data_IF_106973518708
#
_entry.id   IF_106973518708
#
_cell.length_a   1.000
_cell.length_b   1.000
_cell.length_c   1.000
_cell.angle_alpha   90.00
_cell.angle_beta   90.00
_cell.angle_gamma   90.00
#
_symmetry.space_group_name_H-M   'P 1'
#
loop_
_entity.id
_entity.type
_entity.pdbx_description
1 polymer ?
#
# COMPACT_ATOMS: atom_id res chain seq x y z
N UNK A 1 -1.93 -26.96 3.42
CA UNK A 1 0.05 -26.82 4.09
C UNK A 1 0.42 -25.61 4.65
N UNK A 2 1.08 -25.81 5.70
CA UNK A 2 1.42 -25.40 6.58
C UNK A 2 3.08 -24.55 6.73
N UNK A 3 2.86 -22.64 6.07
CA UNK A 3 3.83 -22.21 5.92
C UNK A 3 4.73 -21.87 7.25
N UNK A 4 6.10 -22.27 7.48
CA UNK A 4 6.62 -21.90 8.68
C UNK A 4 7.62 -20.94 8.26
N UNK A 5 7.82 -20.60 6.90
CA UNK A 5 8.57 -19.43 6.86
C UNK A 5 8.31 -18.45 5.62
N UNK A 6 8.98 -17.30 5.20
CA UNK A 6 8.79 -16.25 4.43
C UNK A 6 10.08 -16.11 3.87
N UNK A 7 10.32 -16.10 2.70
CA UNK A 7 11.29 -15.63 1.90
C UNK A 7 11.08 -13.83 1.79
N UNK A 8 11.76 -12.75 1.70
CA UNK A 8 11.43 -11.85 1.35
C UNK A 8 11.78 -11.31 -0.05
N UNK A 9 11.28 -10.73 -0.57
CA UNK A 9 11.50 -9.67 -2.02
C UNK A 9 10.75 -8.85 -2.15
N UNK A 10 11.99 -7.50 -2.04
CA UNK A 10 11.07 -6.15 -1.35
C UNK A 10 11.65 -5.53 -2.74
N UNK A 11 9.97 -4.88 -3.52
CA UNK A 11 10.37 -4.35 -4.44
C UNK A 11 10.38 -2.52 -3.79
N UNK A 12 11.66 -1.68 -4.17
CA UNK A 12 11.28 -0.29 -4.13
C UNK A 12 11.30 0.76 -5.05
N UNK A 13 10.34 1.09 -5.32
CA UNK A 13 10.32 2.36 -6.36
C UNK A 13 10.49 3.48 -5.85
N UNK A 14 11.10 4.49 -6.49
CA UNK A 14 11.67 5.79 -5.90
C UNK A 14 12.08 6.70 -7.45
N UNK A 15 12.16 8.35 -7.65
CA UNK A 15 12.31 9.07 -8.42
C UNK A 15 11.76 9.27 -9.30
N UNK A 16 10.33 9.38 -8.90
CA UNK A 16 8.99 9.24 -9.83
C UNK A 16 9.09 10.50 -10.99
N UNK A 17 9.21 10.40 -11.57
CA UNK A 17 8.51 11.27 -13.09
C UNK A 17 7.74 10.94 -13.50
N UNK A 18 6.36 11.37 -13.32
CA UNK A 18 4.94 11.26 -14.13
C UNK A 18 4.87 12.66 -15.40
N UNK A 19 4.04 11.94 -16.53
CA UNK A 19 3.72 12.76 -17.45
C UNK A 19 2.14 13.12 -17.21
N UNK A 20 1.50 14.17 -17.84
CA UNK A 20 0.53 14.36 -17.84
C UNK A 20 -0.90 13.91 -18.65
N UNK A 21 0.10 12.69 -19.30
CA UNK A 21 -0.40 11.40 -20.27
C UNK A 21 -0.93 10.85 -19.38
N UNK A 22 -0.36 10.47 -18.15
CA UNK A 22 -0.34 9.19 -17.39
C UNK A 22 0.69 8.09 -17.26
N UNK A 23 1.85 8.42 -18.46
CA UNK A 23 2.84 7.68 -18.33
C UNK A 23 3.72 8.36 -17.60
N UNK A 24 5.28 7.52 -17.64
CA UNK A 24 6.47 8.14 -16.91
C UNK A 24 7.78 7.28 -16.47
N UNK A 25 8.40 7.74 -15.53
CA UNK A 25 9.53 6.76 -15.23
C UNK A 25 9.24 7.03 -13.70
N UNK A 26 10.50 5.78 -13.62
CA UNK A 26 10.92 5.83 -12.13
C UNK A 26 11.86 4.89 -11.81
N UNK A 27 12.50 4.45 -10.61
CA UNK A 27 13.58 3.69 -10.51
C UNK A 27 13.29 2.63 -9.71
N UNK A 28 13.46 1.29 -10.41
CA UNK A 28 13.47 0.15 -9.32
C UNK A 28 14.56 0.18 -9.07
N UNK A 29 14.41 -0.81 -7.12
CA UNK A 29 15.27 -1.26 -6.28
C UNK A 29 15.08 -2.36 -5.80
N UNK A 30 15.45 -3.91 -6.03
CA UNK A 30 14.92 -4.84 -5.37
C UNK A 30 16.05 -5.46 -3.79
N UNK A 31 15.67 -5.66 -3.09
CA UNK A 31 15.97 -6.01 -1.51
C UNK A 31 15.61 -7.09 -1.49
N UNK A 32 16.72 -8.25 -1.24
CA UNK A 32 16.16 -9.54 -0.94
C UNK A 32 17.43 -10.11 0.50
N UNK A 33 17.08 -9.85 1.76
CA UNK A 33 17.60 -10.36 3.16
C UNK A 33 18.37 -11.84 2.39
N UNK A 34 19.56 -11.90 2.99
CA UNK A 34 20.39 -11.37 3.77
C UNK A 34 21.47 -10.31 2.55
N UNK A 35 20.77 -10.37 1.25
CA UNK A 35 21.72 -9.44 0.15
C UNK A 35 21.61 -8.24 0.27
N UNK A 36 22.16 -7.66 -0.38
CA UNK A 36 22.67 -6.15 -0.51
C UNK A 36 21.32 -5.52 -1.98
N UNK A 37 21.13 -4.22 -1.57
CA UNK A 37 20.24 -3.64 -1.71
C UNK A 37 20.93 -3.69 -3.57
N UNK A 38 19.78 -3.76 -4.84
CA UNK A 38 19.98 -3.74 -5.90
C UNK A 38 20.31 -1.97 -6.74
N UNK A 39 21.44 -2.03 -7.70
CA UNK A 39 21.53 -1.41 -8.27
C UNK A 39 20.06 -0.74 -8.58
N UNK A 40 19.83 0.63 -8.36
CA UNK A 40 18.49 1.37 -9.46
C UNK A 40 18.68 1.19 -10.82
N UNK A 41 17.12 0.73 -11.24
CA UNK A 41 17.13 0.32 -12.58
C UNK A 41 15.88 0.59 -12.73
N UNK A 42 16.07 1.73 -14.02
CA UNK A 42 15.02 2.96 -14.44
C UNK A 42 13.72 1.99 -15.21
N UNK A 43 12.65 2.35 -14.66
CA UNK A 43 11.28 1.95 -15.33
C UNK A 43 10.85 2.62 -16.19
N UNK A 44 9.76 2.04 -17.31
CA UNK A 44 8.90 2.91 -17.80
C UNK A 44 7.85 2.97 -16.87
N UNK A 45 6.87 3.53 -16.73
CA UNK A 45 5.29 3.47 -16.56
C UNK A 45 4.62 3.73 -17.83
N UNK A 46 3.97 2.47 -18.90
CA UNK A 46 2.85 2.87 -19.88
C UNK A 46 2.37 3.62 -19.90
N UNK A 47 1.91 4.89 -20.57
CA UNK A 47 0.59 5.81 -20.55
C UNK A 47 -1.08 4.73 -20.49
N UNK A 48 -1.05 3.71 -21.21
CA UNK A 48 -1.84 3.16 -21.33
C UNK A 48 -2.27 2.36 -20.28
N UNK A 49 -1.67 2.25 -19.45
CA UNK A 49 -2.05 1.35 -18.25
C UNK A 49 -2.65 1.44 -17.40
N UNK A 50 -3.59 3.01 -17.52
CA UNK A 50 -4.55 3.65 -16.64
C UNK A 50 -6.10 3.08 -17.27
N UNK A 51 -5.66 3.17 -18.82
CA UNK A 51 -6.49 2.80 -19.72
C UNK A 51 -7.17 1.29 -19.71
N UNK A 52 -6.11 0.80 -19.61
CA UNK A 52 -6.48 -0.87 -19.55
C UNK A 52 -6.61 -0.97 -18.05
N UNK A 53 -6.59 -0.60 -16.78
CA UNK A 53 -7.02 -1.11 -15.54
C UNK A 53 -8.55 -0.74 -15.41
N UNK A 54 -8.67 0.48 -15.83
CA UNK A 54 -10.26 1.05 -16.18
C UNK A 54 -11.38 -0.10 -17.02
N UNK A 55 -10.85 -1.02 -18.29
CA UNK A 55 -11.51 -1.75 -18.87
C UNK A 55 -11.07 -3.63 -18.03
N UNK A 56 -10.39 -3.08 -17.17
CA UNK A 56 -10.36 -4.08 -15.92
C UNK A 56 -11.94 -4.27 -15.25
N UNK A 57 -11.66 -2.62 -14.43
CA UNK A 57 -12.71 -2.11 -13.51
C UNK A 57 -14.23 -2.36 -14.09
N UNK A 58 -13.99 -2.63 -15.17
CA UNK A 58 -15.20 -2.24 -15.70
C UNK A 58 -15.91 -3.66 -16.57
N UNK A 59 -15.11 -4.86 -16.17
CA UNK A 59 -14.98 -6.38 -16.58
C UNK A 59 -15.32 -6.27 -18.37
N UNK A 60 -14.22 -5.56 -18.88
CA UNK A 60 -14.24 -5.64 -20.36
C UNK A 60 -13.36 -6.03 -20.88
N UNK A 61 -12.65 -7.22 -19.95
CA UNK A 61 -11.57 -7.94 -20.48
C UNK A 61 -11.80 -9.40 -20.54
N UNK A 62 -10.92 -9.89 -21.56
CA UNK A 62 -11.52 -11.62 -21.98
C UNK A 62 -9.76 -12.12 -20.95
N UNK A 63 -9.83 -13.41 -21.07
CA UNK A 63 -8.77 -14.01 -20.03
C UNK A 63 -7.64 -13.75 -20.58
N UNK A 64 -7.27 -13.77 -22.18
CA UNK A 64 -6.02 -12.98 -22.80
C UNK A 64 -5.70 -11.90 -22.72
N UNK A 65 -6.70 -11.10 -22.63
CA UNK A 65 -6.22 -9.87 -22.20
C UNK A 65 -5.80 -9.11 -20.96
N UNK A 66 -6.43 -9.79 -19.72
CA UNK A 66 -6.19 -9.95 -18.51
C UNK A 66 -4.18 -10.41 -18.21
N UNK A 67 -4.16 -11.47 -18.74
CA UNK A 67 -3.05 -12.06 -18.64
C UNK A 67 -1.71 -11.16 -19.38
N UNK A 68 -2.08 -10.55 -20.86
CA UNK A 68 -0.81 -9.40 -21.03
C UNK A 68 -1.27 -8.45 -20.33
N UNK A 69 -2.21 -7.73 -19.83
CA UNK A 69 -1.95 -7.10 -18.66
C UNK A 69 -1.64 -7.34 -17.85
N UNK A 70 -1.69 -8.42 -16.63
CA UNK A 70 -0.77 -8.75 -16.07
C UNK A 70 0.86 -8.85 -16.35
N UNK A 71 1.37 -9.27 -16.99
CA UNK A 71 2.77 -9.43 -17.83
C UNK A 71 3.42 -7.94 -17.86
N UNK A 72 2.09 -7.58 -18.81
CA UNK A 72 2.25 -5.67 -18.39
C UNK A 72 2.84 -5.21 -16.65
N UNK A 73 1.94 -5.75 -15.86
CA UNK A 73 2.25 -5.07 -14.44
C UNK A 73 3.88 -5.52 -14.18
N UNK A 74 3.71 -6.80 -13.99
CA UNK A 74 4.99 -7.88 -14.42
C UNK A 74 6.54 -6.87 -14.51
N UNK A 75 6.19 -6.44 -16.06
CA UNK A 75 7.06 -5.52 -16.48
C UNK A 75 7.75 -4.40 -15.71
N UNK A 76 6.65 -3.42 -15.57
CA UNK A 76 6.56 -2.30 -14.89
C UNK A 76 7.33 -2.14 -13.85
N UNK A 77 7.52 -3.09 -13.01
CA UNK A 77 7.74 -3.49 -11.32
C UNK A 77 9.29 -4.51 -11.67
N UNK A 78 9.32 -5.49 -12.54
CA UNK A 78 10.09 -6.34 -12.10
C UNK A 78 11.23 -6.27 -13.47
N UNK A 79 12.29 -5.46 -13.69
CA UNK A 79 13.06 -5.28 -14.35
C UNK A 79 13.83 -7.27 -15.31
N UNK A 80 13.61 -7.51 -16.23
CA UNK A 80 14.04 -8.57 -16.86
C UNK A 80 15.10 -9.48 -15.80
N UNK A 81 15.99 -9.07 -15.25
CA UNK A 81 17.38 -9.50 -14.35
C UNK A 81 16.77 -9.71 -12.78
N UNK A 82 15.72 -8.99 -12.61
CA UNK A 82 15.02 -9.15 -11.67
C UNK A 82 13.20 -10.18 -11.19
N UNK A 83 13.21 -10.19 -12.61
CA UNK A 83 12.07 -11.22 -12.64
C UNK A 83 12.86 -12.97 -13.05
N UNK A 84 14.19 -12.91 -13.57
CA UNK A 84 14.43 -14.22 -13.31
C UNK A 84 14.70 -14.39 -11.81
N UNK A 85 15.27 -13.59 -11.23
CA UNK A 85 15.94 -13.68 -10.19
C UNK A 85 14.56 -14.25 -8.81
N UNK A 86 13.66 -13.24 -9.00
CA UNK A 86 12.05 -13.62 -8.10
C UNK A 86 11.72 -14.96 -9.10
N UNK A 87 11.85 -15.88 -9.75
CA UNK A 87 11.98 -16.84 -10.95
C UNK A 87 12.59 -18.04 -9.89
N UNK A 88 14.06 -17.80 -9.75
CA UNK A 88 15.31 -18.25 -9.13
C UNK A 88 14.65 -18.68 -8.06
N UNK A 89 14.74 -17.66 -6.85
CA UNK A 89 14.05 -17.61 -6.04
C UNK A 89 12.21 -18.37 -5.03
N UNK A 90 11.99 -18.59 -6.47
CA UNK A 90 10.47 -19.09 -5.98
C UNK A 90 10.78 -20.57 -6.31
N UNK A 91 11.64 -21.06 -7.40
CA UNK A 91 12.10 -22.92 -7.72
C UNK A 91 12.71 -23.11 -6.84
N UNK A 92 13.25 -22.37 -5.53
CA UNK A 92 14.21 -23.22 -4.65
C UNK A 92 13.48 -22.74 -3.50
N UNK A 93 12.14 -22.41 -3.28
CA UNK A 93 11.45 -23.00 -2.18
C UNK A 93 11.18 -23.83 -1.21
N UNK A 94 11.19 -24.36 -0.54
CA UNK A 94 11.40 -25.59 0.37
C UNK A 94 10.05 -25.72 0.39
N UNK A 95 9.32 -27.23 1.05
CA UNK A 95 8.08 -28.04 1.11
C UNK A 95 7.36 -26.94 1.97
N UNK A 96 7.78 -26.07 3.53
CA UNK A 96 7.37 -24.96 4.51
C UNK A 96 7.51 -23.56 4.21
N UNK A 97 8.13 -23.63 2.97
CA UNK A 97 8.73 -21.88 2.91
C UNK A 97 8.11 -21.08 1.71
N UNK A 98 7.51 -20.09 1.61
CA UNK A 98 6.53 -19.35 0.68
C UNK A 98 7.60 -18.18 0.38
N UNK A 99 7.43 -17.43 -0.85
CA UNK A 99 7.68 -16.10 -0.97
C UNK A 99 6.74 -14.77 -0.32
N UNK A 100 7.51 -14.17 -0.07
CA UNK A 100 6.73 -12.93 0.61
C UNK A 100 7.51 -11.59 -0.26
N UNK A 101 6.59 -11.54 -1.37
CA UNK A 101 6.77 -10.19 -2.30
C UNK A 101 6.14 -8.47 -1.23
N UNK A 102 7.39 -8.02 -1.20
CA UNK A 102 7.06 -6.35 -0.27
C UNK A 102 7.05 -5.06 -1.45
N UNK A 103 5.83 -4.94 -1.43
CA UNK A 103 5.99 -3.37 -2.41
C UNK A 103 5.83 -2.26 -1.78
N UNK A 104 7.42 -1.68 -2.10
CA UNK A 104 6.96 -0.22 -1.19
C UNK A 104 7.10 0.89 -2.46
N UNK A 105 5.69 1.42 -2.53
CA UNK A 105 5.91 1.97 -3.88
C UNK A 105 5.43 3.37 -3.35
N UNK A 106 5.53 4.48 -4.01
CA UNK A 106 4.81 5.98 -3.98
C UNK A 106 3.47 5.96 -4.13
N UNK A 107 2.80 6.62 -3.16
CA UNK A 107 1.53 6.72 -3.46
C UNK A 107 0.66 6.65 -5.19
N UNK A 108 1.89 7.21 -5.99
CA UNK A 108 1.36 7.62 -6.97
C UNK A 108 1.22 6.46 -8.30
N UNK A 109 2.10 5.54 -7.60
CA UNK A 109 2.03 3.79 -8.40
C UNK A 109 0.77 2.74 -7.40
N UNK A 110 0.31 3.74 -6.42
CA UNK A 110 -0.34 2.58 -5.04
C UNK A 110 -1.56 2.28 -5.51
N UNK A 111 -2.29 2.96 -6.49
CA UNK A 111 -3.56 2.63 -7.07
C UNK A 111 -3.17 1.31 -8.11
N UNK A 112 -2.74 0.80 -8.84
CA UNK A 112 -2.41 -0.02 -9.84
C UNK A 112 -2.68 -1.57 -9.00
N UNK A 113 -3.44 -2.40 -9.90
CA UNK A 113 -3.58 -3.97 -9.40
C UNK A 113 -2.65 -4.65 -8.95
N UNK A 114 -1.57 -4.35 -8.40
CA UNK A 114 -0.35 -4.89 -8.80
C UNK A 114 -0.13 -6.53 -7.99
N UNK A 115 -1.24 -7.18 -7.64
CA UNK A 115 -1.64 -8.05 -7.03
C UNK A 115 -2.10 -9.18 -8.55
N UNK A 116 -2.22 -8.43 -9.47
CA UNK A 116 -2.42 -8.78 -10.85
C UNK A 116 -1.50 -9.78 -11.81
N UNK A 117 -0.74 -8.83 -10.98
CA UNK A 117 1.42 -9.37 -11.81
C UNK A 117 1.39 -11.06 -12.17
N UNK A 118 1.50 -10.82 -13.76
CA UNK A 118 1.71 -12.15 -14.06
C UNK A 118 3.27 -12.73 -14.55
N UNK A 119 3.74 -13.58 -13.53
CA UNK A 119 4.71 -14.45 -13.60
C UNK A 119 4.75 -15.58 -13.78
N UNK A 120 4.59 -16.22 -15.10
CA UNK A 120 4.83 -17.33 -15.77
C UNK A 120 6.59 -18.20 -15.84
N UNK A 121 6.31 -19.40 -15.22
CA UNK A 121 7.60 -19.96 -15.83
C UNK A 121 8.28 -19.99 -17.72
N UNK A 122 8.92 -20.06 -18.72
CA UNK A 122 8.96 -19.82 -19.46
C UNK A 122 9.30 -21.26 -20.43
N UNK A 123 8.45 -22.41 -19.40
CA UNK A 123 8.22 -24.02 -19.87
C UNK A 123 6.42 -23.86 -19.37
N UNK A 124 5.94 -23.03 -19.23
CA UNK A 124 4.45 -22.97 -18.81
C UNK A 124 3.44 -22.58 -19.98
N UNK A 125 2.31 -23.29 -19.70
CA UNK A 125 1.18 -22.68 -20.38
C UNK A 125 1.15 -20.91 -20.34
N UNK A 126 0.17 -20.27 -20.80
CA UNK A 126 0.01 -19.44 -20.85
C UNK A 126 -1.85 -19.38 -20.11
N UNK A 127 -1.75 -19.28 -19.34
CA UNK A 127 -2.71 -19.96 -18.16
C UNK A 127 -3.44 -19.19 -16.85
N UNK A 128 -4.26 -19.21 -15.98
CA UNK A 128 -3.80 -18.33 -14.89
C UNK A 128 -3.63 -19.03 -13.75
N UNK A 129 -2.94 -19.83 -13.95
CA UNK A 129 -1.81 -20.43 -12.80
C UNK A 129 -0.20 -19.02 -12.73
N UNK A 130 -0.48 -18.68 -13.67
CA UNK A 130 1.09 -17.86 -14.17
C UNK A 130 0.50 -16.42 -13.24
N UNK A 131 -0.48 -16.06 -12.33
CA UNK A 131 -0.54 -14.83 -11.42
C UNK A 131 -0.48 -15.39 -10.48
N UNK A 132 0.35 -14.35 -9.99
CA UNK A 132 1.36 -14.78 -8.30
C UNK A 132 -0.04 -14.04 -7.34
N UNK A 133 -0.91 -13.83 -7.51
CA UNK A 133 -1.90 -13.88 -6.23
C UNK A 133 -2.62 -15.11 -6.68
N UNK A 134 -2.36 -15.90 -6.96
CA UNK A 134 -3.01 -17.38 -7.10
C UNK A 134 -2.35 -18.53 -6.80
N UNK A 135 -1.09 -18.49 -6.93
CA UNK A 135 -0.12 -19.30 -5.94
C UNK A 135 -0.29 -19.17 -4.76
N UNK A 136 -0.74 -19.89 -3.78
CA UNK A 136 -0.46 -20.07 -2.43
C UNK A 136 0.69 -20.17 -1.48
N UNK A 137 1.67 -20.29 -2.19
CA UNK A 137 3.47 -20.09 -1.76
C UNK A 137 3.84 -18.94 -1.99
N UNK A 138 3.10 -17.79 -2.39
CA UNK A 138 3.53 -16.36 -2.85
C UNK A 138 2.28 -15.58 -1.78
N UNK A 139 3.20 -14.63 -0.94
CA UNK A 139 1.90 -13.62 -0.70
C UNK A 139 2.80 -12.11 -1.26
N UNK A 140 1.93 -11.12 -1.40
CA UNK A 140 1.90 -9.43 -2.00
C UNK A 140 1.51 -9.04 -1.00
N UNK A 141 2.27 -7.83 -0.55
CA UNK A 141 1.86 -7.08 1.03
C UNK A 141 2.70 -5.74 0.11
N UNK A 142 1.43 -5.09 0.12
CA UNK A 142 1.59 -3.27 -0.43
C UNK A 142 2.13 -2.87 1.13
N UNK A 143 3.24 -2.07 1.23
CA UNK A 143 3.43 -0.93 1.84
C UNK A 143 3.40 -0.07 1.42
N UNK A 144 2.37 0.85 1.91
CA UNK A 144 1.80 2.10 1.95
C UNK A 144 2.66 2.91 2.43
N UNK A 145 3.58 3.78 2.47
CA UNK A 145 4.41 4.82 3.24
C UNK A 145 3.57 5.75 2.98
N UNK A 146 3.19 5.51 4.40
CA UNK A 146 2.77 6.51 5.15
C UNK A 146 4.04 7.59 5.13
N UNK A 147 3.10 8.64 4.37
CA UNK A 147 4.06 9.72 4.06
C UNK A 147 4.00 10.33 5.42
N UNK A 148 4.76 10.24 6.17
CA UNK A 148 5.51 10.46 7.71
C UNK A 148 6.44 11.84 7.23
N UNK A 149 5.84 12.90 7.97
CA UNK A 149 7.01 14.09 8.02
C UNK A 149 8.08 13.78 8.54
N UNK A 150 9.24 13.56 7.35
CA UNK A 150 10.63 13.50 7.69
C UNK A 150 11.32 14.33 9.08
N UNK A 151 10.85 15.10 9.27
CA UNK A 151 10.75 16.11 10.55
C UNK A 151 9.25 15.76 11.76
N UNK A 152 10.15 15.11 12.70
CA UNK A 152 9.00 14.84 13.80
C UNK A 152 8.90 15.95 14.33
N UNK A 153 8.27 17.01 14.54
CA UNK A 153 8.72 17.93 16.07
C UNK A 153 8.82 17.33 16.91
N UNK A 154 9.91 16.76 17.81
CA UNK A 154 10.42 16.33 18.90
C UNK A 154 10.68 17.34 19.90
N UNK A 155 10.18 18.39 19.82
CA UNK A 155 9.58 19.85 20.58
C UNK A 155 8.63 19.32 21.73
N UNK A 156 9.01 18.94 22.93
CA UNK A 156 7.72 18.87 23.65
C UNK A 156 7.12 20.31 23.80
N UNK A 157 6.03 20.40 23.40
CA UNK A 157 4.98 21.33 23.55
C UNK A 157 3.56 20.68 23.57
N UNK A 158 2.82 21.52 24.60
CA UNK A 158 1.53 21.56 24.70
C UNK A 158 0.86 20.94 23.84
N UNK A 159 0.06 19.84 23.89
CA UNK A 159 -0.85 19.53 22.82
C UNK A 159 -1.86 19.45 22.98
N UNK A 160 -2.98 20.82 22.12
CA UNK A 160 -4.17 21.28 22.18
C UNK A 160 -5.21 19.67 21.18
N UNK A 161 -5.79 19.24 22.50
CA UNK A 161 -6.77 18.04 21.65
C UNK A 161 -8.37 18.62 22.11
N UNK A 162 -8.51 18.68 20.99
CA UNK A 162 -10.34 19.38 20.35
C UNK A 162 -11.20 17.64 20.55
N UNK A 163 -11.95 17.80 21.55
CA UNK A 163 -13.01 16.69 22.05
C UNK A 163 -14.06 17.44 21.49
N UNK A 164 -14.61 17.02 20.16
CA UNK A 164 -16.05 17.17 19.75
C UNK A 164 -16.99 16.13 19.96
N UNK A 165 -17.93 16.23 20.47
CA UNK A 165 -19.05 15.85 21.32
C UNK A 165 -20.39 16.08 20.26
N UNK A 166 -21.01 15.16 19.78
CA UNK A 166 -22.60 15.50 18.93
C UNK A 166 -23.40 14.14 19.28
N UNK A 167 -24.58 14.51 19.65
CA UNK A 167 -25.94 13.67 18.80
C UNK A 167 -26.11 13.45 17.57
N UNK A 168 -26.16 12.48 16.98
CA UNK A 168 -27.48 12.38 15.94
C UNK A 168 -28.61 12.60 16.03
N UNK A 169 -29.44 13.34 14.77
CA UNK A 169 -30.87 13.63 14.86
C UNK A 169 -31.35 11.66 14.78
N UNK A 170 -30.77 11.16 14.08
CA UNK A 170 -30.85 9.76 13.42
C UNK A 170 -30.88 8.69 14.31
N UNK A 171 -29.46 8.43 15.35
CA UNK A 171 -29.34 7.86 16.22
C UNK A 171 -29.75 7.67 17.57
N UNK A 172 -29.67 6.73 18.65
CA UNK A 172 -29.97 6.91 19.99
C UNK A 172 -29.04 7.83 20.47
N UNK A 173 -29.41 9.44 21.39
CA UNK A 173 -28.46 10.16 21.94
C UNK A 173 -27.91 9.43 22.78
N UNK A 174 -26.48 9.54 23.08
CA UNK A 174 -25.24 9.30 23.74
C UNK A 174 -25.50 10.27 25.21
N UNK A 175 -25.08 9.71 26.22
CA UNK A 175 -25.05 10.99 27.55
C UNK A 175 -23.60 11.66 27.25
N UNK A 176 -23.65 12.70 26.66
CA UNK A 176 -22.12 13.13 26.20
C UNK A 176 -21.70 13.62 27.48
N UNK A 177 -22.25 14.52 28.66
CA UNK A 177 -21.49 14.25 29.81
C UNK A 177 -20.71 13.29 30.72
N UNK A 178 -21.36 11.99 30.02
CA UNK A 178 -20.81 10.89 30.79
C UNK A 178 -19.23 10.55 30.01
N UNK A 179 -19.67 10.61 28.30
CA UNK A 179 -18.41 10.44 27.74
C UNK A 179 -17.62 11.29 27.92
N UNK A 180 -17.86 12.79 28.19
CA UNK A 180 -16.98 14.17 28.40
C UNK A 180 -16.21 13.49 29.58
N UNK A 181 -16.89 13.24 30.50
CA UNK A 181 -15.88 12.75 32.13
C UNK A 181 -15.66 11.93 32.11
N UNK A 182 -15.58 10.30 31.00
CA UNK A 182 -14.90 9.68 30.55
C UNK A 182 -13.21 9.92 29.97
N UNK A 183 -13.59 11.00 29.34
CA UNK A 183 -12.18 11.06 28.19
C UNK A 183 -11.30 12.11 29.12
N UNK A 184 -12.05 12.99 30.46
CA UNK A 184 -11.13 13.74 31.43
C UNK A 184 -10.48 13.18 32.33
N UNK A 185 -11.48 11.92 32.35
CA UNK A 185 -10.62 10.62 33.66
C UNK A 185 -9.67 9.99 32.80
N UNK A 186 -9.73 9.84 31.44
CA UNK A 186 -8.94 9.09 31.03
C UNK A 186 -7.55 10.12 30.64
N UNK A 187 -7.23 11.55 30.66
CA UNK A 187 -6.38 12.10 30.30
C UNK A 187 -5.86 12.82 31.81
N UNK A 188 -6.55 12.16 32.49
CA UNK A 188 -6.00 12.54 34.12
C UNK A 188 -4.60 12.02 34.30
N UNK A 189 -3.90 13.43 34.86
CA UNK A 189 -2.09 12.70 34.92
C UNK A 189 -1.17 12.53 33.82
N UNK A 190 -1.97 13.09 32.57
CA UNK A 190 -0.95 13.44 31.59
C UNK A 190 -0.60 14.39 31.49
N UNK A 191 1.17 14.62 31.49
CA UNK A 191 1.39 16.14 31.07
C UNK A 191 1.77 16.36 29.81
N UNK A 192 1.17 17.78 29.57
CA UNK A 192 1.60 18.32 28.19
C UNK A 192 0.30 18.36 27.56
N UNK A 193 -0.59 17.73 27.85
CA UNK A 193 -2.01 17.94 26.61
C UNK A 193 -3.24 18.96 27.30
N UNK A 194 -3.62 19.90 26.69
CA UNK A 194 -4.98 20.52 26.90
C UNK A 194 -5.78 20.41 26.47
N UNK A 195 -6.82 20.13 27.13
CA UNK A 195 -8.02 19.52 26.43
C UNK A 195 -9.10 20.98 26.22
N UNK A 196 -9.70 21.22 24.98
CA UNK A 196 -10.56 21.89 24.16
C UNK A 196 -11.97 20.64 23.76
N UNK A 197 -13.37 21.41 24.66
CA UNK A 197 -14.39 20.50 24.45
C UNK A 197 -15.21 21.25 23.87
N UNK A 198 -15.81 20.81 23.03
CA UNK A 198 -16.99 20.89 22.10
C UNK A 198 -18.17 20.06 22.12
N UNK A 199 -19.45 20.46 22.89
CA UNK A 199 -20.87 19.88 23.02
C UNK A 199 -21.44 20.38 21.93
N UNK A 200 -22.40 19.56 21.32
CA UNK A 200 -23.41 19.79 20.27
C UNK A 200 -22.89 20.23 18.67
N UNK A 201 -21.54 19.69 18.39
CA UNK A 201 -20.53 19.95 17.53
C UNK A 201 -21.38 19.24 15.91
N UNK A 202 -21.18 20.45 16.00
CA UNK A 202 -21.32 20.59 13.94
C UNK A 202 -20.25 20.86 13.07
N UNK A 203 -20.36 20.09 12.03
CA UNK A 203 -18.99 20.33 10.97
C UNK A 203 -18.47 21.76 11.09
N UNK A 204 -19.76 22.89 10.95
CA UNK A 204 -19.16 24.00 11.17
C UNK A 204 -18.36 24.77 12.12
N UNK A 205 -18.85 24.20 12.82
CA UNK A 205 -18.12 24.25 14.43
C UNK A 205 -16.73 23.49 14.56
N UNK A 206 -16.48 22.53 13.81
CA UNK A 206 -14.94 21.81 14.03
C UNK A 206 -14.65 22.69 13.27
N UNK A 207 -14.69 22.75 11.89
CA UNK A 207 -13.79 23.51 10.87
C UNK A 207 -13.68 25.06 11.70
N UNK A 208 -14.02 25.61 12.43
CA UNK A 208 -13.81 26.87 13.12
C UNK A 208 -13.06 26.84 13.70
N UNK A 209 -12.95 25.58 14.99
CA UNK A 209 -12.30 25.54 16.09
C UNK A 209 -10.90 24.54 15.57
N UNK A 210 -10.73 24.53 14.37
CA UNK A 210 -9.46 23.47 14.01
C UNK A 210 -8.42 24.67 13.05
N UNK A 211 -8.71 25.51 12.80
CA UNK A 211 -8.07 27.03 12.47
C UNK A 211 -7.29 28.04 12.86
#
# INVERSE_FOLDING_TARGET
MKIAKYQDFIVIAHNIALQVSGGGHFDVQIFTPPAELTTPVRQRLPPELRQIQQRLEQRQMNEKEIIDFGKMLASVLLPPSELARLLQLRDRLGVDEALRIRLRLPPSLAHFPWEYMYVQHPRGMDDTTGFLALDPRVSIVRHEGLSWPRIMDTKPRTRHLLLALANSDCEPKLNLDCERKNIEDALQGISGIQLDVVEDCTLTTLFTRMV
#
